data_IF_896972502917
#
_entry.id   IF_896972502917
#
_cell.length_a   1.000
_cell.length_b   1.000
_cell.length_c   1.000
_cell.angle_alpha   90.00
_cell.angle_beta   90.00
_cell.angle_gamma   90.00
#
_symmetry.space_group_name_H-M   'P 1'
#
loop_
_entity.id
_entity.type
_entity.pdbx_description
1 polymer ?
#
# COMPACT_ATOMS: atom_id res chain seq x y z
N UNK A 1 -1.51 -12.04 -25.73
CA UNK A 1 -1.54 -11.90 -24.04
C UNK A 1 -0.29 -11.56 -23.67
N UNK A 2 0.67 -11.57 -23.67
CA UNK A 2 2.08 -11.64 -23.63
C UNK A 2 2.38 -10.00 -23.73
N UNK A 3 2.04 -9.14 -24.32
CA UNK A 3 2.83 -7.77 -24.57
C UNK A 3 1.54 -7.12 -23.74
N UNK A 4 0.19 -7.26 -23.23
CA UNK A 4 -0.38 -7.08 -22.25
C UNK A 4 -0.07 -6.81 -20.94
N UNK A 5 0.64 -8.95 -20.87
CA UNK A 5 1.23 -8.97 -19.54
C UNK A 5 2.46 -8.20 -19.01
N UNK A 6 3.44 -8.22 -20.28
CA UNK A 6 4.54 -7.03 -20.27
C UNK A 6 4.53 -5.54 -19.45
N UNK A 7 3.23 -5.10 -19.91
CA UNK A 7 3.21 -3.94 -19.72
C UNK A 7 2.29 -4.13 -18.05
N UNK A 8 1.96 -5.11 -17.88
CA UNK A 8 1.37 -4.61 -16.79
C UNK A 8 2.42 -5.09 -15.67
N UNK A 9 3.22 -5.84 -15.60
CA UNK A 9 4.78 -5.80 -14.78
C UNK A 9 5.71 -4.67 -14.92
N UNK A 10 5.79 -3.72 -16.11
CA UNK A 10 6.18 -2.61 -16.49
C UNK A 10 5.98 -1.84 -15.25
N UNK A 11 4.48 -1.59 -15.53
CA UNK A 11 3.53 -0.89 -14.44
C UNK A 11 4.01 -0.90 -13.19
N UNK A 12 3.45 -2.19 -12.71
CA UNK A 12 4.10 -2.43 -11.47
C UNK A 12 5.69 -2.59 -11.02
N UNK A 13 6.43 -2.81 -11.41
CA UNK A 13 7.68 -2.34 -11.03
C UNK A 13 7.64 -1.32 -10.94
N UNK A 14 7.72 -0.35 -12.04
CA UNK A 14 7.69 1.05 -11.96
C UNK A 14 6.90 1.93 -10.65
N UNK A 15 5.58 1.88 -10.28
CA UNK A 15 5.22 1.75 -9.44
C UNK A 15 5.76 1.65 -7.89
N UNK A 16 5.74 0.22 -7.95
CA UNK A 16 6.77 -0.20 -6.50
C UNK A 16 8.05 0.06 -6.28
N UNK A 17 9.07 0.48 -7.07
CA UNK A 17 10.23 0.84 -7.00
C UNK A 17 10.50 2.18 -7.44
N UNK A 18 9.54 3.01 -7.47
CA UNK A 18 9.67 4.22 -7.37
C UNK A 18 9.58 4.62 -6.15
N UNK A 19 8.38 4.36 -5.20
CA UNK A 19 7.83 4.47 -3.80
C UNK A 19 8.87 3.58 -3.50
N UNK A 20 9.57 2.71 -3.02
CA UNK A 20 10.76 2.28 -2.46
C UNK A 20 12.19 3.25 -2.31
N UNK A 21 12.12 3.57 -3.61
CA UNK A 21 13.74 4.31 -3.77
C UNK A 21 13.34 5.74 -2.93
N UNK A 22 12.27 6.05 -3.36
CA UNK A 22 12.06 7.68 -2.53
C UNK A 22 12.17 7.41 -1.51
N UNK A 23 11.08 6.10 -0.63
CA UNK A 23 10.93 5.96 1.10
C UNK A 23 12.49 6.18 1.61
N UNK A 24 13.64 5.01 0.85
CA UNK A 24 14.69 4.98 1.22
C UNK A 24 15.41 5.84 1.11
N UNK A 25 15.13 6.68 0.23
CA UNK A 25 16.15 8.61 0.19
C UNK A 25 15.63 9.10 0.95
N UNK A 26 14.41 9.13 1.70
CA UNK A 26 13.40 10.00 2.80
C UNK A 26 14.05 9.46 4.48
N UNK A 27 14.15 8.47 5.00
CA UNK A 27 14.24 7.46 5.57
C UNK A 27 15.17 6.75 5.75
N UNK A 28 16.15 6.42 5.08
CA UNK A 28 17.31 6.15 4.83
C UNK A 28 17.25 4.51 5.82
N UNK A 29 18.06 3.84 6.67
CA UNK A 29 18.10 2.99 7.12
C UNK A 29 16.96 3.08 9.11
N UNK A 30 16.85 4.06 8.55
CA UNK A 30 15.45 4.09 9.86
C UNK A 30 13.88 3.81 9.49
N UNK A 31 13.99 3.64 8.12
CA UNK A 31 12.68 3.17 7.13
C UNK A 31 11.82 2.10 8.10
N UNK A 32 10.75 2.11 8.75
CA UNK A 32 9.94 1.39 9.24
C UNK A 32 8.90 0.59 8.03
N UNK A 33 8.80 -1.19 8.42
CA UNK A 33 7.54 -1.83 7.60
C UNK A 33 6.11 -0.94 6.82
N UNK A 34 5.75 0.17 7.70
CA UNK A 34 4.47 0.49 7.32
C UNK A 34 4.99 1.95 7.15
N UNK A 35 4.83 2.69 5.73
CA UNK A 35 5.03 3.72 5.32
C UNK A 35 4.45 4.97 6.21
N UNK A 36 3.38 4.73 6.20
CA UNK A 36 2.74 5.87 7.19
C UNK A 36 3.25 5.88 8.42
N UNK A 37 4.17 4.38 9.30
CA UNK A 37 4.65 5.23 10.03
C UNK A 37 5.64 5.50 10.66
N UNK A 38 6.15 5.58 9.33
CA UNK A 38 7.62 6.15 8.88
C UNK A 38 7.95 8.40 9.52
N UNK A 39 6.45 8.45 9.24
CA UNK A 39 5.82 9.97 8.75
C UNK A 39 5.46 10.51 10.96
N UNK A 40 5.44 9.38 11.19
CA UNK A 40 4.84 9.56 12.87
C UNK A 40 6.37 9.18 13.81
N UNK A 41 6.97 10.13 13.52
CA UNK A 41 8.05 9.54 14.68
C UNK A 41 8.28 10.39 15.88
N UNK A 42 8.66 9.81 17.28
CA UNK A 42 8.74 10.82 18.51
C UNK A 42 7.56 11.49 18.82
N UNK A 43 6.54 11.78 18.35
CA UNK A 43 5.42 12.25 18.61
C UNK A 43 5.51 13.86 17.94
N UNK A 44 6.12 13.83 16.99
CA UNK A 44 6.33 14.51 15.52
C UNK A 44 5.79 14.18 14.38
N UNK A 45 4.76 14.31 13.98
CA UNK A 45 4.50 14.17 12.63
C UNK A 45 5.17 15.17 11.37
N UNK A 46 5.75 14.05 10.68
CA UNK A 46 6.00 15.18 9.54
C UNK A 46 4.84 15.59 8.27
N UNK A 47 3.98 14.73 8.57
CA UNK A 47 2.85 15.21 7.68
C UNK A 47 1.96 15.65 8.74
N UNK A 48 0.91 16.30 8.23
CA UNK A 48 -0.93 16.50 8.61
C UNK A 48 -1.29 15.38 9.29
N UNK A 49 -1.57 15.37 10.97
CA UNK A 49 -3.06 14.24 10.79
C UNK A 49 -3.66 13.92 10.20
N UNK A 50 -4.19 14.58 9.67
CA UNK A 50 -5.55 14.27 8.99
C UNK A 50 -5.21 13.85 7.92
N UNK A 51 -4.13 13.70 6.79
CA UNK A 51 -3.21 13.26 6.20
C UNK A 51 -3.18 11.79 6.08
N UNK A 52 -2.51 11.11 7.31
CA UNK A 52 -2.76 10.05 7.71
C UNK A 52 -3.83 9.24 8.25
N UNK A 53 -4.89 10.00 8.89
CA UNK A 53 -5.78 9.42 9.49
C UNK A 53 -6.64 9.29 7.94
N UNK A 54 -6.96 10.15 6.72
CA UNK A 54 -7.78 9.73 5.53
C UNK A 54 -7.08 8.88 4.97
N UNK A 55 -5.51 8.54 4.83
CA UNK A 55 -4.71 7.15 3.81
C UNK A 55 -5.49 6.12 4.85
N UNK A 56 -5.28 5.83 5.69
CA UNK A 56 -5.67 4.92 6.92
C UNK A 56 -6.99 4.42 6.23
N UNK A 57 -8.15 5.15 6.36
CA UNK A 57 -9.78 5.07 6.13
C UNK A 57 -9.78 4.59 4.55
N UNK A 58 -9.18 5.10 3.33
CA UNK A 58 -8.88 4.75 2.13
C UNK A 58 -8.41 3.15 1.98
N UNK A 59 -7.60 2.88 2.90
CA UNK A 59 -6.92 1.63 2.76
C UNK A 59 -7.87 0.78 3.27
N UNK A 60 -8.45 0.59 4.73
CA UNK A 60 -9.43 0.06 5.37
C UNK A 60 -10.50 -0.32 4.35
N UNK A 61 -11.13 0.50 3.49
CA UNK A 61 -12.32 0.88 2.50
C UNK A 61 -11.66 -0.19 1.79
N UNK A 62 -10.88 0.55 1.13
CA UNK A 62 -10.37 -1.05 -0.05
C UNK A 62 -10.26 -2.33 0.30
N UNK A 63 -9.62 -2.63 1.44
CA UNK A 63 -9.34 -3.78 1.77
C UNK A 63 -10.68 -4.40 2.18
N UNK A 64 -11.61 -3.89 2.80
CA UNK A 64 -12.77 -4.32 3.17
C UNK A 64 -13.69 -4.96 1.61
N UNK A 65 -13.81 -4.17 0.84
CA UNK A 65 -14.02 -4.43 -0.32
C UNK A 65 -13.57 -5.79 -1.02
N UNK A 66 -12.08 -5.58 -1.17
CA UNK A 66 -11.34 -6.82 -1.44
C UNK A 66 -11.79 -8.38 -0.76
N UNK A 67 -11.59 -7.83 0.82
CA UNK A 67 -11.92 -9.05 1.29
C UNK A 67 -13.27 -9.58 1.50
N UNK A 68 -13.93 -9.11 0.47
CA UNK A 68 -15.69 -9.35 0.37
C UNK A 68 -15.60 -10.51 -0.78
N UNK A 69 -14.76 -10.23 -1.53
CA UNK A 69 -14.63 -10.61 -3.02
C UNK A 69 -13.50 -12.04 -2.88
N UNK A 70 -12.43 -11.75 -1.88
CA UNK A 70 -12.12 -13.16 -2.05
C UNK A 70 -12.39 -14.41 -1.03
N UNK A 71 -13.82 -13.58 -0.40
CA UNK A 71 -14.55 -14.91 0.16
C UNK A 71 -15.61 -15.42 -0.16
N UNK A 72 -15.73 -14.71 -2.05
CA UNK A 72 -16.79 -15.46 -2.74
C UNK A 72 -16.22 -17.06 -2.93
N UNK A 73 -15.20 -17.38 -3.46
CA UNK A 73 -14.92 -18.76 -3.55
C UNK A 73 -14.88 -19.68 -2.10
N UNK A 74 -14.15 -19.22 -1.12
CA UNK A 74 -14.39 -19.99 0.20
C UNK A 74 -15.54 -20.04 0.34
N UNK A 75 -16.95 -19.37 0.18
CA UNK A 75 -17.88 -19.64 0.37
C UNK A 75 -18.43 -20.90 -0.83
N UNK A 76 -17.72 -20.52 -2.17
CA UNK A 76 -18.74 -21.52 -3.10
C UNK A 76 -17.90 -23.40 -3.10
N UNK A 77 -16.59 -23.43 -1.74
CA UNK A 77 -16.18 -24.73 -1.74
C UNK A 77 -17.29 -25.30 -0.64
N UNK A 78 -17.38 -23.94 0.04
CA UNK A 78 -18.25 -24.59 1.30
C UNK A 78 -19.47 -25.25 1.24
N UNK A 79 -20.50 -24.49 0.46
CA UNK A 79 -21.80 -24.67 -0.10
C UNK A 79 -21.30 -26.16 -0.82
#
# INVERSE_FOLDING_TARGET
MFKGLCICYAMLSTTFFSVAISGYWAFGNQAGGLILSNFTQNGHNLVPKSFIFITNIFTILQLSAVAVVYLQPTNEVLE
#
